data_IF_547255234936
#
_entry.id   IF_547255234936
#
_cell.length_a   1.000
_cell.length_b   1.000
_cell.length_c   1.000
_cell.angle_alpha   90.00
_cell.angle_beta   90.00
_cell.angle_gamma   90.00
#
_symmetry.space_group_name_H-M   'P 1'
#
loop_
_entity.id
_entity.type
_entity.pdbx_description
1 polymer ?
#
# COMPACT_ATOMS: atom_id res chain seq x y z
N UNK A 1 -53.14 -61.47 5.14
CA UNK A 1 -53.71 -60.16 4.99
C UNK A 1 -52.19 -59.46 5.71
N UNK A 2 -51.57 -58.95 4.96
CA UNK A 2 -49.93 -58.33 5.13
C UNK A 2 -49.83 -58.01 6.89
N UNK A 3 -48.42 -58.33 7.37
CA UNK A 3 -47.04 -58.02 7.27
C UNK A 3 -46.77 -56.92 8.05
N UNK A 4 -45.68 -56.92 8.57
CA UNK A 4 -44.01 -57.06 8.40
C UNK A 4 -43.63 -57.25 9.83
N UNK A 5 -42.48 -58.06 10.03
CA UNK A 5 -41.33 -58.12 10.05
C UNK A 5 -40.58 -56.69 10.75
N UNK A 6 -39.72 -57.19 11.69
CA UNK A 6 -38.57 -57.10 11.75
C UNK A 6 -37.86 -57.65 13.00
N UNK A 7 -36.91 -58.94 13.24
CA UNK A 7 -35.70 -59.38 13.52
C UNK A 7 -34.49 -59.04 13.98
N UNK A 8 -34.32 -58.69 15.37
CA UNK A 8 -33.37 -59.87 15.33
C UNK A 8 -31.76 -58.99 14.86
N UNK A 9 -30.63 -59.20 15.89
CA UNK A 9 -29.86 -60.61 16.54
C UNK A 9 -28.84 -59.65 17.00
N UNK A 10 -28.80 -59.12 18.68
CA UNK A 10 -27.48 -59.83 19.47
C UNK A 10 -26.09 -59.86 18.87
N UNK A 11 -25.50 -59.24 20.09
CA UNK A 11 -23.99 -59.30 20.42
C UNK A 11 -22.81 -60.30 19.29
N UNK A 12 -21.60 -59.50 19.81
CA UNK A 12 -20.63 -60.59 19.72
C UNK A 12 -19.26 -60.07 19.71
N UNK A 13 -18.46 -59.99 20.33
CA UNK A 13 -16.84 -59.80 20.49
C UNK A 13 -16.31 -59.57 18.88
N UNK A 14 -15.07 -58.72 19.39
CA UNK A 14 -13.71 -59.60 19.63
C UNK A 14 -12.19 -58.67 19.64
N UNK A 15 -11.88 -59.46 20.76
CA UNK A 15 -9.92 -58.50 20.62
C UNK A 15 -9.15 -58.17 19.42
N UNK A 16 -8.16 -57.20 19.40
CA UNK A 16 -7.10 -57.76 18.88
C UNK A 16 -6.10 -56.66 18.88
N UNK A 17 -4.92 -56.53 19.82
CA UNK A 17 -3.67 -55.59 20.10
C UNK A 17 -3.07 -55.43 18.67
N UNK A 18 -2.38 -54.35 18.06
CA UNK A 18 -1.33 -54.22 17.35
C UNK A 18 -0.78 -53.03 17.78
N UNK A 19 0.56 -53.51 18.26
CA UNK A 19 1.99 -52.20 18.46
C UNK A 19 2.18 -51.95 16.51
N UNK A 20 1.90 -50.00 16.83
CA UNK A 20 3.15 -49.76 15.36
C UNK A 20 3.44 -48.55 15.89
N UNK A 21 4.74 -48.64 16.87
CA UNK A 21 5.90 -47.59 16.98
C UNK A 21 6.45 -47.15 15.36
N UNK A 22 5.90 -46.35 14.56
CA UNK A 22 6.44 -45.64 13.46
C UNK A 22 6.27 -44.25 13.99
N UNK A 23 7.69 -44.01 14.62
CA UNK A 23 8.12 -42.90 14.88
C UNK A 23 8.42 -42.02 13.49
N UNK A 24 7.59 -41.10 12.40
CA UNK A 24 8.23 -40.54 11.24
C UNK A 24 8.20 -39.22 12.09
N UNK A 25 9.60 -39.29 12.23
CA UNK A 25 10.09 -37.97 12.41
C UNK A 25 9.92 -36.84 11.25
N UNK A 26 8.62 -36.18 11.26
CA UNK A 26 8.59 -35.08 10.03
C UNK A 26 9.74 -34.13 10.01
N UNK A 27 10.62 -34.46 9.10
CA UNK A 27 11.57 -33.53 8.32
C UNK A 27 10.86 -32.02 8.67
N UNK A 28 11.03 -31.47 9.35
CA UNK A 28 10.54 -29.82 9.12
C UNK A 28 12.10 -29.27 8.24
N UNK A 29 11.62 -29.17 6.88
CA UNK A 29 11.66 -28.28 5.98
C UNK A 29 11.83 -27.26 5.74
N UNK A 30 12.99 -26.45 6.74
CA UNK A 30 13.27 -25.19 6.25
C UNK A 30 12.98 -25.00 4.74
N UNK A 31 11.88 -24.35 4.79
CA UNK A 31 11.40 -23.56 3.40
C UNK A 31 12.18 -22.71 3.83
N UNK A 32 13.27 -21.91 3.78
CA UNK A 32 13.43 -20.93 3.53
C UNK A 32 13.54 -20.69 1.91
N UNK A 33 12.65 -19.70 2.06
CA UNK A 33 11.93 -19.07 0.67
C UNK A 33 13.16 -18.37 0.20
N UNK A 34 13.90 -18.39 -0.81
CA UNK A 34 14.96 -18.58 -2.02
C UNK A 34 14.04 -16.60 -2.27
N UNK A 35 14.56 -15.47 -1.13
CA UNK A 35 14.16 -14.38 -1.65
C UNK A 35 14.97 -14.17 -2.95
N UNK A 36 14.14 -13.58 -3.79
CA UNK A 36 14.68 -12.84 -5.51
C UNK A 36 14.57 -10.93 -4.79
N UNK A 37 15.83 -10.97 -4.47
CA UNK A 37 16.06 -9.65 -4.80
C UNK A 37 15.63 -8.57 -5.68
N UNK A 38 14.79 -7.82 -5.72
CA UNK A 38 14.16 -6.69 -6.41
C UNK A 38 15.34 -6.12 -6.76
N UNK A 39 16.39 -5.44 -7.86
CA UNK A 39 17.59 -4.72 -8.32
C UNK A 39 16.60 -3.90 -8.25
N UNK A 40 17.55 -2.33 -7.88
CA UNK A 40 16.79 -1.36 -7.81
C UNK A 40 15.91 -0.60 -7.05
N UNK A 41 15.50 -1.09 -5.88
CA UNK A 41 14.96 -0.76 -4.71
C UNK A 41 15.75 0.24 -3.97
N UNK A 42 15.21 1.52 -3.35
CA UNK A 42 15.99 2.42 -3.00
C UNK A 42 15.62 2.47 -1.55
N UNK A 43 15.65 2.42 -0.37
CA UNK A 43 15.56 2.75 1.11
C UNK A 43 15.76 3.80 1.68
N UNK A 44 15.45 4.49 2.58
CA UNK A 44 15.96 5.68 3.16
C UNK A 44 15.71 4.91 4.85
N UNK A 45 16.60 5.25 6.03
CA UNK A 45 17.36 5.01 7.57
C UNK A 45 15.64 4.90 7.85
N UNK A 46 14.52 5.25 7.19
CA UNK A 46 13.29 4.96 7.97
C UNK A 46 12.46 3.79 7.80
N UNK A 47 13.21 3.22 6.62
CA UNK A 47 12.32 2.11 5.89
C UNK A 47 11.13 2.30 4.59
N UNK A 48 11.38 3.60 4.19
CA UNK A 48 10.64 3.92 3.50
C UNK A 48 11.67 3.78 1.84
N UNK A 49 10.83 2.62 1.01
CA UNK A 49 11.27 2.39 -0.07
C UNK A 49 10.73 2.95 -1.31
N UNK A 50 11.50 2.80 -2.29
CA UNK A 50 10.97 3.64 -3.84
C UNK A 50 11.81 2.60 -5.00
N UNK A 51 11.12 2.05 -6.08
CA UNK A 51 11.21 1.31 -7.23
C UNK A 51 10.58 2.42 -8.29
N UNK A 52 11.81 2.61 -9.19
CA UNK A 52 11.03 3.23 -10.26
C UNK A 52 10.81 1.54 -10.90
N UNK A 53 9.63 2.11 -11.76
CA UNK A 53 8.80 1.07 -12.64
C UNK A 53 8.48 1.13 -14.08
N UNK A 54 9.01 2.45 -14.55
CA UNK A 54 8.74 3.03 -15.85
C UNK A 54 9.54 1.96 -17.38
N UNK A 55 10.36 1.23 -16.99
CA UNK A 55 10.55 0.27 -17.93
C UNK A 55 9.67 -1.02 -17.53
N UNK A 56 9.47 -1.52 -16.47
CA UNK A 56 9.25 -3.05 -16.33
C UNK A 56 7.69 -3.18 -16.37
N UNK A 57 6.91 -2.23 -16.22
CA UNK A 57 5.30 -1.99 -15.62
C UNK A 57 4.78 -1.66 -16.81
N UNK A 58 4.75 -2.05 -17.86
CA UNK A 58 4.51 -1.36 -18.92
C UNK A 58 2.90 -0.75 -19.41
N UNK A 59 2.03 -1.83 -18.25
CA UNK A 59 0.38 -1.43 -18.50
C UNK A 59 -0.28 -0.73 -17.66
N UNK A 60 0.85 -0.32 -16.48
CA UNK A 60 0.53 0.99 -15.29
C UNK A 60 1.08 2.19 -16.08
N UNK A 61 2.34 2.10 -16.99
CA UNK A 61 2.91 3.46 -17.69
C UNK A 61 1.98 3.72 -18.62
N UNK A 62 1.12 2.90 -19.46
CA UNK A 62 0.20 3.27 -20.05
C UNK A 62 -1.01 3.62 -19.64
N UNK A 63 -1.47 3.22 -18.44
CA UNK A 63 -2.87 4.16 -17.52
C UNK A 63 -1.75 5.30 -16.51
N UNK A 64 -1.01 5.69 -16.80
CA UNK A 64 -0.30 6.86 -15.77
C UNK A 64 -0.14 7.61 -17.34
N UNK A 65 0.05 7.73 -18.51
CA UNK A 65 -0.09 8.43 -20.01
C UNK A 65 0.96 8.97 -19.41
N UNK A 66 2.25 8.87 -18.65
CA UNK A 66 3.57 9.66 -18.46
C UNK A 66 4.28 8.32 -18.47
N UNK A 67 5.65 8.78 -18.41
CA UNK A 67 6.47 7.69 -19.19
C UNK A 67 7.53 7.61 -17.28
N UNK A 68 7.12 8.39 -16.35
CA UNK A 68 7.86 8.31 -15.04
C UNK A 68 6.47 7.65 -13.90
N UNK A 69 6.81 6.56 -13.85
CA UNK A 69 6.20 5.95 -12.82
C UNK A 69 7.16 5.33 -11.58
N UNK A 70 7.02 5.20 -10.12
CA UNK A 70 7.35 4.69 -9.20
C UNK A 70 6.23 4.64 -8.12
N UNK A 71 6.94 3.06 -7.45
CA UNK A 71 6.08 2.39 -6.58
C UNK A 71 6.83 3.01 -5.36
N UNK A 72 6.35 3.17 -4.12
CA UNK A 72 6.69 3.08 -2.85
C UNK A 72 5.72 2.35 -1.66
N UNK A 73 7.03 1.99 -0.37
CA UNK A 73 6.21 1.52 0.35
C UNK A 73 7.14 1.55 1.45
N UNK A 74 6.92 1.29 2.37
CA UNK A 74 7.38 1.31 4.22
C UNK A 74 7.67 -0.08 4.55
N UNK A 75 8.81 -0.47 4.46
CA UNK A 75 9.30 -1.33 5.73
C UNK A 75 8.74 -1.80 6.44
N UNK A 76 8.69 -0.51 7.51
CA UNK A 76 8.28 -0.61 8.84
C UNK A 76 6.49 -0.46 9.10
N UNK A 77 5.99 -0.44 7.69
CA UNK A 77 4.71 0.21 8.44
C UNK A 77 3.83 -0.94 6.65
N UNK A 78 4.29 -2.20 7.12
CA UNK A 78 4.00 -2.61 6.04
C UNK A 78 2.06 -3.06 5.62
N UNK A 79 1.86 -3.79 4.22
CA UNK A 79 0.26 -3.92 3.66
C UNK A 79 0.13 -2.60 3.13
N UNK A 80 0.61 -1.96 2.57
CA UNK A 80 0.04 -0.57 2.23
C UNK A 80 1.42 -0.12 0.89
N UNK A 81 1.04 -0.25 -0.74
CA UNK A 81 1.47 0.66 -1.70
C UNK A 81 1.28 1.83 -2.26
N UNK A 82 1.70 3.15 -2.28
CA UNK A 82 1.56 3.83 -3.07
C UNK A 82 2.50 3.55 -5.07
N UNK A 83 1.51 3.79 -5.42
CA UNK A 83 2.28 4.24 -7.09
C UNK A 83 1.87 5.25 -7.12
N UNK A 84 2.85 6.14 -7.74
CA UNK A 84 2.25 7.73 -8.29
C UNK A 84 3.00 7.44 -9.66
N UNK A 85 1.94 8.37 -10.45
CA UNK A 85 2.22 8.71 -12.19
C UNK A 85 2.76 10.11 -12.36
N UNK A 86 4.49 10.29 -12.06
CA UNK A 86 4.64 11.84 -12.30
C UNK A 86 4.76 12.52 -13.75
N UNK A 87 3.28 13.31 -13.77
CA UNK A 87 3.36 14.45 -14.63
C UNK A 87 4.89 14.94 -15.02
N UNK A 88 5.57 14.79 -15.82
CA UNK A 88 6.43 15.87 -16.00
C UNK A 88 5.79 17.24 -15.96
N UNK A 89 5.41 17.79 -15.04
CA UNK A 89 4.55 19.06 -15.02
C UNK A 89 4.43 19.76 -13.80
N UNK A 90 3.63 20.97 -14.17
CA UNK A 90 4.13 22.09 -12.76
C UNK A 90 3.33 22.26 -12.26
N UNK A 91 2.63 21.28 -12.38
CA UNK A 91 1.06 21.91 -11.40
C UNK A 91 1.37 20.44 -10.59
N UNK A 92 2.03 19.25 -10.45
CA UNK A 92 2.08 18.35 -9.91
C UNK A 92 0.60 17.58 -9.32
N UNK A 93 -0.21 17.82 -10.72
CA UNK A 93 -1.26 16.99 -10.54
C UNK A 93 -0.94 15.85 -10.83
N UNK A 94 -0.18 15.02 -10.05
CA UNK A 94 0.01 13.49 -9.86
C UNK A 94 -1.36 13.21 -9.71
N UNK A 95 -1.00 11.44 -10.03
CA UNK A 95 -1.96 10.68 -10.38
C UNK A 95 -1.64 9.36 -9.95
N UNK A 96 -2.17 8.53 -9.09
CA UNK A 96 -1.99 6.62 -8.83
C UNK A 96 -2.86 6.24 -8.06
N UNK A 97 -2.29 5.26 -7.78
CA UNK A 97 -2.95 3.76 -7.23
C UNK A 97 -2.45 3.89 -5.87
N UNK A 98 -2.94 3.70 -4.38
CA UNK A 98 -3.32 3.20 -3.07
C UNK A 98 -3.61 1.97 -3.06
N UNK A 99 -2.60 1.65 -2.27
CA UNK A 99 -2.89 -0.62 -2.82
C UNK A 99 -2.93 -0.59 -0.80
N UNK A 100 -3.92 -1.01 -0.77
CA UNK A 100 -4.31 -1.66 0.63
C UNK A 100 -4.23 -3.06 1.17
N UNK A 101 -3.26 -3.86 1.59
CA UNK A 101 -3.64 -5.43 1.88
C UNK A 101 -4.05 -5.57 3.43
N UNK A 102 -5.59 -6.17 3.34
CA UNK A 102 -5.98 -6.79 4.59
C UNK A 102 -5.10 -7.70 5.24
N UNK A 103 -4.09 -7.94 5.81
CA UNK A 103 -3.48 -8.94 6.60
C UNK A 103 -4.28 -9.58 6.87
N UNK A 104 -5.49 -9.64 7.72
CA UNK A 104 -6.18 -11.06 8.06
C UNK A 104 -7.05 -11.92 7.12
N UNK A 105 -6.99 -11.30 5.77
CA UNK A 105 -7.95 -11.84 5.24
C UNK A 105 -7.08 -11.88 3.46
N UNK A 106 -6.10 -11.11 3.39
CA UNK A 106 -5.02 -11.48 2.42
C UNK A 106 -5.60 -10.12 1.00
N UNK A 107 -6.76 -10.25 1.20
CA UNK A 107 -7.81 -9.07 0.25
C UNK A 107 -6.93 -7.81 0.12
N UNK A 108 -6.44 -7.60 -1.52
CA UNK A 108 -6.26 -6.05 -1.39
C UNK A 108 -7.59 -5.15 -1.97
N UNK A 109 -7.25 -4.11 -1.82
CA UNK A 109 -8.08 -2.92 -2.01
C UNK A 109 -7.21 -1.71 -2.38
N UNK A 110 -7.26 -1.54 -3.92
CA UNK A 110 -6.85 -0.63 -4.67
C UNK A 110 -7.77 0.56 -4.86
N UNK A 111 -7.23 2.03 -5.09
CA UNK A 111 -7.90 2.80 -5.30
C UNK A 111 -7.19 3.79 -5.90
N UNK A 112 -7.69 4.61 -6.95
CA UNK A 112 -7.26 5.63 -7.38
C UNK A 112 -7.41 6.78 -7.01
N UNK A 113 -6.00 7.56 -6.80
CA UNK A 113 -5.95 9.15 -6.03
C UNK A 113 -5.41 10.06 -7.05
N UNK A 114 -5.88 11.39 -6.67
CA UNK A 114 -4.95 12.59 -6.89
C UNK A 114 -4.18 12.42 -5.89
N UNK A 115 -3.23 13.27 -6.80
CA UNK A 115 -1.60 13.25 -5.68
C UNK A 115 -1.32 14.39 -5.83
N UNK A 116 -0.25 15.53 -5.04
CA UNK A 116 0.77 16.43 -5.49
C UNK A 116 2.09 15.88 -5.42
N UNK A 117 2.72 16.85 -4.95
CA UNK A 117 4.49 16.76 -5.20
C UNK A 117 4.02 15.38 -4.00
N UNK A 118 5.02 14.05 -4.53
CA UNK A 118 5.94 13.66 -3.96
C UNK A 118 6.81 14.05 -3.07
N UNK A 119 6.60 13.13 -1.65
CA UNK A 119 7.61 13.04 -0.27
C UNK A 119 7.37 12.18 0.71
N UNK A 120 8.39 11.84 0.99
CA UNK A 120 8.60 10.66 2.18
C UNK A 120 8.27 11.51 3.66
N UNK A 121 7.90 10.70 4.94
CA UNK A 121 7.58 11.19 5.86
C UNK A 121 9.16 11.40 6.42
N UNK A 122 10.03 10.75 6.58
CA UNK A 122 11.56 11.27 6.67
C UNK A 122 12.04 12.73 6.35
N UNK A 123 11.68 12.62 5.15
CA UNK A 123 11.61 13.74 4.74
C UNK A 123 11.06 14.71 5.20
N UNK A 124 9.46 14.60 5.45
CA UNK A 124 8.83 15.78 5.94
C UNK A 124 9.31 16.09 7.30
N UNK A 125 9.88 15.47 8.03
CA UNK A 125 9.74 15.41 9.67
C UNK A 125 10.76 16.65 9.44
N UNK A 126 11.93 16.43 8.70
CA UNK A 126 13.33 16.86 8.70
C UNK A 126 13.19 18.62 8.16
N UNK A 127 12.42 19.22 7.33
CA UNK A 127 11.89 20.14 6.43
C UNK A 127 12.10 20.70 7.44
N UNK A 128 13.05 21.83 7.86
CA UNK A 128 12.90 23.36 7.91
C UNK A 128 12.73 24.29 7.04
N UNK A 129 11.96 25.10 6.56
CA UNK A 129 11.94 26.01 5.41
C UNK A 129 10.91 25.34 4.25
N UNK A 130 11.77 25.73 2.93
CA UNK A 130 10.65 25.82 2.09
C UNK A 130 10.94 24.42 1.32
N UNK A 131 9.66 24.12 0.55
CA UNK A 131 10.02 22.94 -0.10
C UNK A 131 10.60 22.96 -1.74
N UNK A 132 11.73 22.08 -1.98
CA UNK A 132 12.03 22.52 -3.25
C UNK A 132 10.82 22.27 -4.38
N UNK A 133 11.03 23.15 -5.55
CA UNK A 133 9.76 22.61 -6.89
C UNK A 133 10.86 23.12 -7.60
N UNK A 134 10.23 23.26 -8.97
CA UNK A 134 11.60 23.26 -10.36
C UNK A 134 12.01 24.36 -10.73
N UNK A 135 10.64 25.54 -10.30
CA UNK A 135 11.51 26.78 -10.56
C UNK A 135 12.16 27.50 -9.47
N UNK A 136 11.32 27.45 -7.89
CA UNK A 136 11.60 28.10 -6.90
C UNK A 136 11.17 27.17 -6.04
N UNK A 137 11.87 27.55 -4.45
CA UNK A 137 11.18 26.96 -3.63
C UNK A 137 10.05 27.69 -3.00
N UNK A 138 8.96 26.58 -2.22
CA UNK A 138 7.65 27.26 -1.97
C UNK A 138 7.70 26.97 -0.36
N UNK A 139 6.78 27.61 0.71
CA UNK A 139 6.78 27.19 1.82
C UNK A 139 5.60 26.13 2.10
N UNK A 140 5.44 25.66 3.30
CA UNK A 140 4.42 25.08 3.76
C UNK A 140 3.40 26.13 3.97
N UNK A 141 2.10 25.37 4.23
CA UNK A 141 1.25 25.96 4.23
C UNK A 141 0.88 26.75 6.01
N UNK A 142 1.39 25.62 6.50
CA UNK A 142 1.14 25.39 8.02
C UNK A 142 2.52 24.29 8.57
N UNK A 143 2.46 24.42 9.75
CA UNK A 143 3.71 23.37 10.55
C UNK A 143 3.05 22.30 10.33
N UNK A 144 3.98 20.95 9.99
CA UNK A 144 3.76 19.61 10.10
C UNK A 144 3.38 18.99 10.81
N UNK A 145 1.93 18.50 10.94
CA UNK A 145 1.45 17.84 12.46
C UNK A 145 2.19 16.59 12.67
N UNK A 146 3.06 16.49 13.76
CA UNK A 146 3.87 15.97 14.16
C UNK A 146 3.35 14.36 14.53
N UNK A 147 2.22 14.09 14.98
CA UNK A 147 1.22 13.32 15.98
C UNK A 147 0.27 12.64 14.17
N UNK A 148 0.06 13.22 13.16
CA UNK A 148 -0.32 12.79 11.96
C UNK A 148 1.30 12.36 11.13
N UNK A 149 1.95 12.52 11.31
CA UNK A 149 3.80 12.10 10.59
C UNK A 149 3.56 10.80 11.12
N UNK A 150 3.73 10.35 12.74
CA UNK A 150 3.64 9.51 13.06
C UNK A 150 2.56 8.25 12.51
N UNK A 151 1.68 8.46 12.28
CA UNK A 151 0.61 7.55 11.67
C UNK A 151 0.71 7.53 10.36
N UNK A 152 1.74 8.11 9.89
CA UNK A 152 1.25 8.23 8.30
C UNK A 152 2.28 6.88 7.42
N UNK A 153 1.20 6.18 6.80
CA UNK A 153 2.06 5.32 5.34
C UNK A 153 2.98 6.05 4.61
N UNK A 154 2.46 7.12 4.30
CA UNK A 154 2.76 8.12 2.86
C UNK A 154 2.33 9.99 3.25
N UNK A 155 2.94 10.52 2.47
CA UNK A 155 2.41 11.80 2.57
C UNK A 155 3.07 12.46 1.41
N UNK A 156 1.49 12.73 0.70
CA UNK A 156 1.98 14.28 -0.55
C UNK A 156 1.88 15.76 -0.12
N UNK A 157 2.45 16.47 -1.04
CA UNK A 157 2.07 17.81 -0.76
C UNK A 157 1.16 18.52 -1.82
N UNK A 158 0.11 19.02 -1.01
CA UNK A 158 -0.70 19.82 -2.05
C UNK A 158 -0.55 21.03 -2.37
N UNK A 159 -0.47 21.41 -3.25
CA UNK A 159 -0.51 23.01 -3.78
C UNK A 159 -1.99 23.73 -3.24
N UNK A 160 -1.70 24.60 -2.92
CA UNK A 160 -2.33 25.77 -2.04
C UNK A 160 -2.40 27.11 -2.57
N UNK A 161 -3.34 27.75 -3.17
CA UNK A 161 -3.02 29.09 -4.09
C UNK A 161 -2.96 30.18 -2.23
N UNK A 162 -2.16 30.85 -2.17
CA UNK A 162 -1.88 32.30 -1.10
C UNK A 162 -2.13 33.19 -1.97
N UNK A 163 -2.49 34.37 -1.15
CA UNK A 163 -2.84 35.45 -1.61
C UNK A 163 -0.89 36.71 -1.73
N UNK A 164 0.21 35.94 -1.10
CA UNK A 164 1.18 36.22 -1.28
C UNK A 164 1.81 36.14 -2.53
N UNK A 165 2.12 37.53 -3.47
CA UNK A 165 2.65 37.75 -4.75
C UNK A 165 4.03 37.08 -4.68
N UNK A 166 5.03 37.04 -3.40
CA UNK A 166 6.55 36.63 -3.79
C UNK A 166 5.82 34.88 -3.29
N UNK A 167 4.85 34.67 -3.24
CA UNK A 167 4.83 32.96 -3.04
C UNK A 167 4.10 32.66 -3.32
N UNK A 168 3.23 32.61 -4.92
CA UNK A 168 1.52 32.36 -5.57
C UNK A 168 0.95 31.43 -4.74
N UNK A 169 1.76 29.86 -3.86
CA UNK A 169 0.96 29.12 -3.34
C UNK A 169 2.18 28.92 -2.20
N UNK A 170 1.74 27.87 -1.58
CA UNK A 170 2.49 26.74 -0.39
C UNK A 170 2.09 25.56 -0.48
N UNK A 171 2.73 24.65 0.16
CA UNK A 171 2.55 23.19 0.10
C UNK A 171 1.61 22.61 1.82
N UNK A 172 0.34 21.99 1.11
CA UNK A 172 -0.25 21.13 2.21
C UNK A 172 0.15 19.92 2.27
N UNK A 173 0.88 19.26 3.41
CA UNK A 173 0.51 17.96 3.70
C UNK A 173 -0.43 17.39 3.63
N UNK A 174 -0.73 16.45 2.54
CA UNK A 174 -1.75 15.23 2.79
C UNK A 174 -1.35 14.22 3.80
N UNK A 175 -1.68 13.70 4.49
CA UNK A 175 -1.38 12.65 5.81
C UNK A 175 -2.17 10.97 5.20
N UNK A 176 -1.68 10.50 4.55
CA UNK A 176 -2.33 9.32 4.15
C UNK A 176 -2.02 8.05 5.72
N UNK A 177 -3.11 7.85 6.36
CA UNK A 177 -2.98 7.04 7.64
C UNK A 177 -3.95 6.22 7.48
N UNK A 178 -3.33 5.10 8.43
CA UNK A 178 -3.98 3.69 8.69
C UNK A 178 -4.82 3.46 9.88
N UNK A 179 -6.28 4.03 9.97
CA UNK A 179 -7.26 3.84 11.03
C UNK A 179 -8.17 2.68 10.63
N UNK A 180 -8.95 1.98 11.90
CA UNK A 180 -9.66 0.76 11.68
C UNK A 180 -9.50 -0.67 10.65
N UNK A 181 -8.00 -0.18 10.45
CA UNK A 181 -8.14 -1.18 9.31
C UNK A 181 -7.94 -0.57 8.11
N UNK A 182 -8.25 0.48 7.46
CA UNK A 182 -8.57 1.21 6.44
C UNK A 182 -7.38 2.40 6.18
N UNK A 183 -7.09 2.68 5.25
CA UNK A 183 -6.32 3.72 4.91
C UNK A 183 -7.44 5.24 4.63
N UNK A 184 -6.55 6.11 5.58
CA UNK A 184 -7.95 7.17 5.54
C UNK A 184 -6.75 8.81 5.01
N UNK A 185 -7.39 9.57 4.18
CA UNK A 185 -6.82 10.73 4.44
C UNK A 185 -6.82 12.24 5.26
N UNK A 186 -6.10 12.38 5.77
CA UNK A 186 -6.10 13.65 6.64
C UNK A 186 -5.44 14.91 6.36
N UNK A 187 -5.77 15.82 5.93
CA UNK A 187 -5.26 17.67 5.03
C UNK A 187 -4.88 18.03 6.63
N UNK A 188 -3.25 18.92 6.30
CA UNK A 188 -3.39 20.19 7.53
C UNK A 188 -4.59 21.54 7.19
N UNK A 189 -4.96 21.72 8.41
CA UNK A 189 -5.88 22.92 8.76
C UNK A 189 -6.55 23.60 8.03
N UNK A 190 -7.41 22.32 7.36
CA UNK A 190 -8.46 23.03 6.80
C UNK A 190 -10.10 22.28 7.82
N UNK A 191 -10.85 22.75 7.89
CA UNK A 191 -12.23 22.10 8.72
C UNK A 191 -12.41 21.07 7.30
N UNK A 192 -12.07 20.87 6.23
CA UNK A 192 -11.97 20.07 5.23
C UNK A 192 -11.59 18.74 5.43
N UNK A 193 -12.91 17.60 5.88
CA UNK A 193 -12.97 16.32 4.99
C UNK A 193 -11.57 15.68 5.67
N UNK A 194 -11.53 14.80 6.42
CA UNK A 194 -11.29 13.83 6.97
C UNK A 194 -12.26 12.58 5.81
N UNK A 195 -11.42 12.64 5.06
CA UNK A 195 -12.48 11.67 3.41
C UNK A 195 -11.53 10.69 3.80
N UNK A 196 -12.18 9.42 4.23
CA UNK A 196 -12.03 8.17 3.53
C UNK A 196 -11.55 8.00 2.35
N UNK A 197 -10.19 6.83 2.02
CA UNK A 197 -9.97 6.95 0.60
C UNK A 197 -11.03 6.03 0.02
N UNK A 198 -11.80 6.81 -0.87
CA UNK A 198 -12.78 6.56 -1.77
C UNK A 198 -12.00 5.19 -2.89
N UNK A 199 -12.03 3.96 -2.69
CA UNK A 199 -11.90 3.28 -3.69
C UNK A 199 -12.42 3.47 -4.78
N UNK A 200 -11.96 4.14 -5.96
CA UNK A 200 -13.09 4.29 -7.30
C UNK A 200 -12.31 2.87 -7.70
N UNK A 201 -13.33 1.94 -8.42
CA UNK A 201 -12.97 0.62 -9.03
C UNK A 201 -11.84 1.00 -10.16
N UNK A 202 -11.05 -0.13 -10.33
CA UNK A 202 -9.82 0.36 -10.86
C UNK A 202 -10.13 0.68 -12.53
N UNK A 203 -8.84 1.51 -12.90
CA UNK A 203 -9.00 1.27 -14.40
C UNK A 203 -9.11 0.39 -15.03
N UNK A 204 -10.38 -0.67 -15.35
CA UNK A 204 -10.92 -1.64 -15.50
C UNK A 204 -9.60 -2.81 -15.32
N UNK A 205 -10.37 -4.23 -15.35
CA UNK A 205 -9.34 -5.63 -14.60
C UNK A 205 -8.14 -5.95 -14.98
N UNK A 206 -7.68 -5.18 -16.13
CA UNK A 206 -6.29 -5.07 -16.82
C UNK A 206 -5.32 -4.61 -15.81
N UNK A 207 -5.67 -3.85 -15.53
CA UNK A 207 -5.06 -2.55 -14.45
C UNK A 207 -4.67 -3.41 -13.19
N UNK A 208 -5.97 -3.60 -12.15
CA UNK A 208 -6.41 -4.14 -11.57
C UNK A 208 -5.27 -5.66 -11.05
N UNK A 209 -5.43 -6.37 -11.81
CA UNK A 209 -4.39 -7.36 -12.08
C UNK A 209 -2.66 -7.20 -12.36
N UNK A 210 -2.49 -6.32 -13.08
CA UNK A 210 -1.07 -5.78 -13.20
C UNK A 210 -0.33 -4.84 -11.61
N UNK A 211 -1.09 -4.22 -11.52
CA UNK A 211 -0.93 -3.94 -10.12
C UNK A 211 -0.59 -5.07 -8.97
N UNK A 212 -1.57 -6.11 -8.45
CA UNK A 212 -1.95 -7.17 -7.51
C UNK A 212 -0.27 -8.31 -8.71
N UNK A 213 0.19 -8.02 -9.36
CA UNK A 213 1.20 -8.64 -9.98
C UNK A 213 2.45 -7.77 -9.59
N UNK A 214 2.28 -6.90 -9.42
CA UNK A 214 3.60 -5.63 -8.70
C UNK A 214 3.49 -5.85 -7.39
N UNK A 215 3.16 -5.68 -6.98
CA UNK A 215 3.00 -5.35 -5.30
C UNK A 215 3.12 -6.87 -4.87
N UNK A 216 3.02 -8.09 -5.22
CA UNK A 216 3.23 -9.47 -4.49
C UNK A 216 4.36 -9.81 -5.44
N UNK A 217 5.48 -9.16 -6.48
CA UNK A 217 6.76 -9.61 -6.16
C UNK A 217 7.25 -8.70 -5.67
N UNK A 218 6.97 -7.76 -4.69
CA UNK A 218 7.83 -7.04 -4.15
C UNK A 218 7.83 -7.52 -2.64
N UNK A 219 6.69 -7.95 -2.33
CA UNK A 219 6.34 -8.92 -0.96
C UNK A 219 7.02 -10.01 -0.61
N UNK A 220 7.63 -10.12 -1.07
CA UNK A 220 9.30 -11.43 -0.98
C UNK A 220 8.64 -12.67 -1.97
#
# INVERSE_FOLDING_TARGET
MYANYDYSIKAAFTLAMILFCGFSLAHAGNVLSEHKEIKGVACNASGECALDISDTAKQIVLACETPKVEVTWNRAKQNAFLIACDCECTSHDNVGWLVDEDMSTGKYRIGRLDLGKKYTVEELRRTVGDIPDIFQSHPLCGEPDNELLKKSFFVNLLKHPTSNESSPYCFSPLYITKDDGLLKFRGHNDGGESGVVQFRESDGPTIYAEILKLVDNIKY
#
